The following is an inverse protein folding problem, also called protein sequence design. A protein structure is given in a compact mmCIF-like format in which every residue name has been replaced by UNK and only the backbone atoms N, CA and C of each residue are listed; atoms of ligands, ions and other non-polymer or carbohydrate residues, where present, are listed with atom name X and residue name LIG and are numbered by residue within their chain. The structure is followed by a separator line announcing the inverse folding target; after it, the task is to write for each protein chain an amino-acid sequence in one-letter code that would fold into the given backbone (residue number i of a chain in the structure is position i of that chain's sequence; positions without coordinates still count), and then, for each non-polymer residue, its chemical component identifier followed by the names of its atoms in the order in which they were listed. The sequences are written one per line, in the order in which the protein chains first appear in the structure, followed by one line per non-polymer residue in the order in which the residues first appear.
data_IF_790332189628
#
_entry.id   IF_790332189628
#
_cell.length_a   1.000
_cell.length_b   1.000
_cell.length_c   1.000
_cell.angle_alpha   90.00
_cell.angle_beta   90.00
_cell.angle_gamma   90.00
#
_symmetry.space_group_name_H-M   'P 1'
#
loop_
_entity.id
_entity.type
_entity.pdbx_description
1 polymer ?
#
# COMPACT_ATOMS: atom_id res chain seq x y z
N UNK A 1 -4.96 -27.69 8.63
CA UNK A 1 -4.99 -26.04 8.19
C UNK A 1 -3.46 -25.67 7.77
N UNK A 2 -3.10 -25.01 9.04
CA UNK A 2 -1.73 -24.14 9.00
C UNK A 2 -0.76 -24.88 8.52
N UNK A 3 -0.11 -26.50 8.91
CA UNK A 3 0.70 -27.11 8.22
C UNK A 3 0.22 -27.29 6.76
N UNK A 4 -0.58 -27.73 6.19
CA UNK A 4 -0.80 -27.36 4.54
C UNK A 4 -0.84 -25.79 3.51
N UNK A 5 -1.52 -24.99 4.38
CA UNK A 5 -0.87 -24.02 4.54
C UNK A 5 0.03 -23.32 3.53
N UNK A 6 1.12 -23.58 4.46
CA UNK A 6 2.76 -23.20 4.51
C UNK A 6 3.06 -24.67 3.98
N UNK A 7 2.51 -25.60 3.50
CA UNK A 7 3.21 -26.49 2.35
C UNK A 7 2.77 -26.06 0.95
N UNK A 8 1.88 -25.25 1.69
CA UNK A 8 1.54 -25.00 -0.68
C UNK A 8 2.58 -23.88 -0.91
N UNK A 9 2.57 -22.52 0.55
CA UNK A 9 3.43 -21.48 0.07
C UNK A 9 4.64 -22.56 0.03
N UNK A 10 5.48 -23.24 0.39
CA UNK A 10 7.00 -23.48 -0.29
C UNK A 10 6.55 -24.24 -1.51
N UNK A 11 5.48 -24.95 -1.71
CA UNK A 11 5.47 -25.40 -3.21
C UNK A 11 5.11 -24.66 -4.44
N UNK A 12 4.99 -23.69 -3.86
CA UNK A 12 4.76 -22.24 -4.78
C UNK A 12 6.09 -21.88 -5.31
N UNK A 13 6.97 -22.40 -5.05
CA UNK A 13 8.47 -21.50 -5.27
C UNK A 13 9.10 -22.24 -6.58
N UNK A 14 8.92 -21.42 -7.45
CA UNK A 14 9.54 -21.45 -8.81
C UNK A 14 10.56 -20.83 -9.19
N UNK A 15 11.87 -21.95 -10.08
CA UNK A 15 13.13 -21.04 -10.93
C UNK A 15 12.34 -20.31 -11.87
N UNK A 16 12.35 -18.84 -11.44
CA UNK A 16 12.02 -17.80 -12.04
C UNK A 16 13.06 -17.23 -13.51
N UNK A 17 13.30 -17.25 -14.79
CA UNK A 17 14.55 -16.91 -15.72
C UNK A 17 13.52 -16.42 -16.63
N UNK A 18 13.87 -14.61 -16.95
CA UNK A 18 13.59 -14.06 -17.89
C UNK A 18 14.98 -13.12 -18.27
N UNK A 19 15.55 -12.81 -19.63
CA UNK A 19 16.31 -11.80 -19.94
C UNK A 19 15.44 -11.11 -21.27
N UNK A 20 15.09 -9.56 -20.08
CA UNK A 20 14.93 -8.81 -20.93
C UNK A 20 15.67 -8.03 -22.09
N UNK A 21 16.20 -7.97 -22.69
CA UNK A 21 17.53 -8.04 -23.05
C UNK A 21 17.68 -8.23 -24.54
N UNK A 22 17.56 -10.36 -24.58
CA UNK A 22 17.29 -10.73 -25.54
C UNK A 22 15.85 -11.06 -25.73
N UNK A 23 14.90 -10.91 -24.44
CA UNK A 23 13.61 -11.20 -25.33
C UNK A 23 13.02 -9.64 -26.02
N UNK A 24 13.91 -8.71 -25.80
CA UNK A 24 13.57 -7.76 -26.21
C UNK A 24 14.52 -7.58 -27.95
N UNK A 25 14.95 -8.24 -28.27
CA UNK A 25 16.05 -8.57 -29.31
C UNK A 25 15.00 -9.06 -29.73
N UNK A 26 14.93 -10.33 -30.02
CA UNK A 26 13.98 -11.47 -30.44
C UNK A 26 13.12 -11.22 -31.44
N UNK A 27 12.09 -9.72 -30.66
CA UNK A 27 10.84 -8.56 -30.83
C UNK A 27 11.39 -7.46 -31.83
N UNK A 28 12.81 -7.29 -31.86
CA UNK A 28 13.06 -5.87 -32.89
C UNK A 28 12.65 -4.91 -31.63
N UNK A 29 12.63 -4.79 -30.57
CA UNK A 29 11.63 -3.95 -29.53
C UNK A 29 12.85 -3.27 -28.60
N UNK A 30 14.25 -4.00 -28.60
CA UNK A 30 15.21 -2.85 -27.46
C UNK A 30 15.08 -1.59 -28.04
N UNK A 31 14.75 -0.76 -26.97
CA UNK A 31 14.89 0.73 -27.51
C UNK A 31 16.58 1.30 -27.72
N UNK A 32 17.24 0.32 -27.12
CA UNK A 32 19.16 0.62 -27.61
C UNK A 32 19.43 0.84 -28.79
N UNK A 33 18.78 -0.17 -29.59
CA UNK A 33 18.68 -0.38 -31.32
C UNK A 33 17.88 0.18 -32.03
N UNK A 34 18.30 0.49 -32.97
CA UNK A 34 18.04 2.11 -34.34
C UNK A 34 16.80 0.71 -35.07
N UNK A 35 15.87 1.57 -35.31
CA UNK A 35 14.50 1.00 -35.87
C UNK A 35 13.35 -0.10 -35.11
N UNK A 36 13.87 -0.29 -33.91
CA UNK A 36 13.10 -1.33 -32.75
C UNK A 36 11.62 -0.14 -32.80
N UNK A 37 10.78 -1.06 -32.60
CA UNK A 37 9.08 -0.72 -32.43
C UNK A 37 9.29 -1.30 -31.04
N UNK A 38 8.48 0.00 -30.13
CA UNK A 38 7.58 -0.56 -28.90
C UNK A 38 6.81 -1.78 -28.45
N UNK A 39 7.18 -2.50 -27.54
CA UNK A 39 6.42 -3.35 -26.88
C UNK A 39 6.48 -3.43 -25.36
N UNK A 40 5.91 -4.48 -25.13
CA UNK A 40 5.78 -4.62 -23.75
C UNK A 40 7.00 -4.35 -23.54
N UNK A 41 7.38 -3.92 -22.04
CA UNK A 41 8.53 -3.64 -21.20
C UNK A 41 9.68 -3.27 -22.01
N UNK A 42 9.47 -3.00 -23.10
CA UNK A 42 10.70 -1.81 -23.72
C UNK A 42 12.01 -1.36 -22.98
N UNK A 43 11.06 -0.67 -22.08
CA UNK A 43 11.91 0.50 -21.00
C UNK A 43 12.44 -0.37 -19.81
N UNK A 44 12.19 -2.16 -20.35
CA UNK A 44 12.93 -2.48 -18.85
C UNK A 44 14.17 -3.60 -19.36
N UNK A 45 15.07 -2.84 -20.69
CA UNK A 45 15.86 -3.93 -21.25
C UNK A 45 16.99 -4.28 -19.88
N UNK A 46 17.25 -3.99 -18.93
CA UNK A 46 18.12 -4.41 -17.96
C UNK A 46 17.68 -5.20 -17.10
N UNK A 47 16.44 -5.74 -17.23
CA UNK A 47 15.82 -6.61 -15.96
C UNK A 47 16.50 -8.30 -17.02
N UNK A 48 17.22 -8.65 -15.48
CA UNK A 48 17.14 -9.90 -15.62
C UNK A 48 16.93 -11.11 -14.34
N UNK A 49 16.10 -11.91 -14.77
CA UNK A 49 15.50 -12.51 -13.65
C UNK A 49 16.04 -14.12 -13.69
N UNK A 50 16.44 -14.37 -12.67
CA UNK A 50 17.34 -15.82 -12.45
C UNK A 50 17.82 -15.86 -11.25
N UNK A 51 16.16 -16.30 -10.37
CA UNK A 51 15.85 -16.55 -8.89
C UNK A 51 15.22 -17.14 -8.78
N UNK A 52 14.40 -18.11 -7.66
CA UNK A 52 13.78 -19.07 -7.32
C UNK A 52 12.54 -17.63 -6.50
N UNK A 53 11.48 -18.01 -6.91
CA UNK A 53 10.58 -16.61 -6.56
C UNK A 53 9.21 -17.48 -6.24
N UNK A 54 8.51 -16.89 -5.15
CA UNK A 54 7.57 -17.29 -4.65
C UNK A 54 6.08 -16.87 -4.99
N UNK A 55 5.97 -17.32 -6.12
CA UNK A 55 4.47 -17.06 -7.08
C UNK A 55 3.38 -17.38 -6.39
N UNK A 56 2.32 -16.42 -6.43
CA UNK A 56 1.10 -16.65 -5.80
C UNK A 56 0.04 -17.60 -6.29
N UNK A 57 0.91 -18.25 -7.13
CA UNK A 57 -0.40 -19.85 -7.58
C UNK A 57 1.04 -20.25 -8.62
N UNK A 58 1.47 -21.76 -8.32
CA UNK A 58 1.89 -22.68 -9.97
C UNK A 58 1.60 -22.57 -11.62
N UNK A 59 0.39 -22.92 -11.24
CA UNK A 59 -0.24 -23.38 -12.45
C UNK A 59 -1.22 -21.77 -13.05
N UNK A 60 -2.16 -21.02 -12.40
CA UNK A 60 -2.56 -19.98 -13.43
C UNK A 60 -1.83 -18.73 -13.08
N UNK A 61 -0.92 -18.49 -12.39
CA UNK A 61 -0.08 -17.75 -12.03
C UNK A 61 1.22 -17.49 -11.76
N UNK A 62 1.84 -18.90 -12.86
CA UNK A 62 3.74 -18.77 -12.97
C UNK A 62 4.39 -17.88 -13.00
N UNK A 63 4.36 -16.80 -12.41
CA UNK A 63 5.05 -15.02 -12.51
C UNK A 63 4.72 -14.35 -11.07
N UNK A 64 5.84 -13.66 -11.06
CA UNK A 64 5.69 -12.80 -9.92
C UNK A 64 4.89 -11.79 -10.34
N UNK A 65 3.93 -11.43 -8.91
CA UNK A 65 3.84 -10.24 -8.41
C UNK A 65 4.47 -9.62 -7.37
N UNK A 66 5.22 -8.31 -7.42
CA UNK A 66 6.12 -7.74 -6.17
C UNK A 66 5.08 -7.31 -5.04
N UNK A 67 4.04 -6.90 -4.95
CA UNK A 67 3.30 -6.54 -3.75
C UNK A 67 2.98 -7.97 -3.27
N UNK A 68 2.36 -8.92 -4.16
CA UNK A 68 2.07 -10.34 -3.40
C UNK A 68 3.32 -11.18 -2.55
N UNK A 69 4.48 -10.88 -3.00
CA UNK A 69 5.59 -10.97 -2.52
C UNK A 69 6.02 -10.82 -0.66
N UNK A 70 5.57 -9.28 -0.86
CA UNK A 70 5.19 -8.39 0.65
C UNK A 70 4.71 -9.52 1.24
N UNK A 71 3.20 -10.13 0.64
CA UNK A 71 2.19 -10.50 1.61
C UNK A 71 3.14 -11.91 1.43
N UNK A 72 3.56 -12.84 0.56
CA UNK A 72 4.36 -14.22 0.97
C UNK A 72 4.97 -14.20 1.69
N UNK A 73 5.93 -13.25 2.40
CA UNK A 73 6.81 -13.54 3.33
C UNK A 73 6.59 -13.52 4.95
N UNK A 74 5.54 -12.94 5.04
CA UNK A 74 4.79 -13.36 6.32
C UNK A 74 4.59 -14.77 6.86
N UNK A 75 4.27 -15.68 6.03
CA UNK A 75 4.11 -16.85 6.50
C UNK A 75 5.10 -17.81 6.36
N UNK A 76 5.85 -17.15 5.27
CA UNK A 76 7.06 -17.77 4.90
C UNK A 76 8.12 -17.58 5.87
N UNK A 77 8.18 -16.71 6.41
CA UNK A 77 9.20 -16.24 7.76
C UNK A 77 8.30 -17.36 9.07
N UNK A 78 7.44 -17.57 8.99
CA UNK A 78 7.18 -18.54 10.28
C UNK A 78 7.90 -19.90 10.27
N UNK A 79 8.78 -20.33 8.92
CA UNK A 79 9.25 -21.93 8.88
C UNK A 79 10.93 -21.77 7.94
N UNK A 80 10.73 -20.20 7.40
CA UNK A 80 12.13 -20.11 6.47
C UNK A 80 12.43 -18.55 6.24
N UNK A 81 12.77 -17.98 7.68
CA UNK A 81 12.74 -16.64 7.67
C UNK A 81 13.46 -15.71 6.48
N UNK A 82 15.02 -17.03 6.40
CA UNK A 82 16.30 -16.44 5.14
C UNK A 82 15.40 -16.36 3.75
N UNK A 83 14.53 -16.93 3.58
CA UNK A 83 13.88 -17.21 2.07
C UNK A 83 13.32 -16.03 2.33
N UNK A 84 12.20 -15.95 3.28
CA UNK A 84 11.45 -14.68 3.19
C UNK A 84 12.17 -13.55 3.49
N UNK A 85 13.36 -13.18 3.70
CA UNK A 85 14.24 -11.90 3.29
C UNK A 85 15.24 -11.19 2.14
N UNK A 86 15.21 -12.67 1.54
CA UNK A 86 15.77 -13.37 0.02
C UNK A 86 14.67 -12.02 -0.73
N UNK A 87 13.57 -13.07 -0.33
CA UNK A 87 12.01 -12.34 -1.63
C UNK A 87 11.85 -10.90 -1.40
N UNK A 88 12.29 -9.95 -0.31
CA UNK A 88 12.29 -8.74 -0.43
C UNK A 88 13.75 -7.74 -0.56
N UNK A 89 14.85 -8.44 -0.52
CA UNK A 89 15.62 -8.53 -1.37
C UNK A 89 16.05 -8.51 -3.12
N UNK A 90 15.37 -9.32 -3.37
CA UNK A 90 14.83 -9.72 -4.86
C UNK A 90 14.67 -8.21 -6.01
N UNK A 91 13.52 -8.01 -5.43
CA UNK A 91 12.80 -6.62 -6.25
C UNK A 91 13.26 -5.54 -5.94
N UNK A 92 14.27 -5.23 -5.55
CA UNK A 92 15.28 -4.37 -5.12
C UNK A 92 16.67 -4.39 -5.38
N UNK A 93 17.27 -5.49 -5.94
CA UNK A 93 18.62 -5.67 -6.88
C UNK A 93 18.55 -4.83 -7.95
N UNK A 94 19.95 -4.67 -8.18
CA UNK A 94 19.82 -3.84 -9.58
C UNK A 94 19.33 -4.36 -10.85
N UNK A 95 19.74 -5.75 -11.15
CA UNK A 95 18.57 -6.34 -11.97
C UNK A 95 17.40 -6.57 -12.21
N UNK A 96 16.65 -6.00 -11.33
CA UNK A 96 15.16 -5.79 -11.13
C UNK A 96 14.89 -4.87 -11.03
N UNK A 97 15.23 -3.69 -10.01
CA UNK A 97 15.05 -2.55 -9.65
C UNK A 97 15.17 -1.36 -10.95
N UNK A 98 14.19 -0.71 -11.60
CA UNK A 98 14.62 0.32 -12.72
C UNK A 98 15.14 1.37 -12.23
N UNK A 99 15.84 1.56 -13.39
CA UNK A 99 17.29 2.55 -12.65
C UNK A 99 16.52 3.76 -12.47
N UNK A 100 15.31 4.33 -12.38
CA UNK A 100 14.33 5.58 -11.97
C UNK A 100 14.15 5.07 -10.58
N UNK A 101 14.47 3.91 -10.22
CA UNK A 101 13.39 3.70 -8.46
C UNK A 101 12.27 2.57 -8.48
N UNK A 102 11.43 2.75 -10.04
CA UNK A 102 10.86 1.62 -10.04
C UNK A 102 11.06 0.38 -9.73
N UNK A 103 10.03 -0.32 -8.56
CA UNK A 103 9.89 -1.79 -8.25
C UNK A 103 8.68 -2.23 -9.66
N UNK A 104 9.48 -3.15 -10.12
CA UNK A 104 8.33 -4.11 -10.96
C UNK A 104 7.75 -4.93 -11.01
N UNK A 105 6.32 -4.58 -11.60
CA UNK A 105 5.11 -4.81 -10.87
C UNK A 105 4.76 -6.53 -11.11
N UNK A 106 4.62 -6.94 -12.70
CA UNK A 106 4.45 -8.11 -13.10
C UNK A 106 5.00 -8.49 -14.16
N UNK A 107 5.09 -9.79 -15.01
CA UNK A 107 5.52 -10.07 -16.47
C UNK A 107 5.25 -9.74 -17.33
N UNK A 108 3.68 -9.00 -17.77
CA UNK A 108 3.59 -8.81 -18.96
C UNK A 108 3.26 -7.00 -19.14
N UNK A 109 3.33 -6.50 -17.81
CA UNK A 109 3.69 -5.00 -17.55
C UNK A 109 4.52 -4.59 -16.48
N UNK A 110 5.79 -4.26 -16.31
CA UNK A 110 6.66 -4.25 -15.19
C UNK A 110 6.75 -2.81 -14.66
N UNK A 111 6.06 -1.73 -15.88
CA UNK A 111 5.48 -0.54 -15.46
C UNK A 111 4.75 -0.08 -15.13
N UNK A 112 3.66 -1.72 -14.86
CA UNK A 112 2.49 -0.83 -14.23
C UNK A 112 2.55 -0.48 -12.15
N UNK A 113 1.63 -0.11 -11.29
CA UNK A 113 1.83 0.08 -10.20
C UNK A 113 1.32 -0.66 -9.95
N UNK A 114 1.97 -1.10 -8.69
CA UNK A 114 1.86 -2.01 -7.25
C UNK A 114 1.79 -1.14 -6.37
N UNK A 115 0.71 -1.61 -5.00
CA UNK A 115 1.45 -0.57 -3.50
C UNK A 115 2.35 -1.11 -3.24
N UNK A 116 3.14 -0.07 -2.74
CA UNK A 116 4.36 0.06 -2.16
C UNK A 116 4.18 -0.53 -0.66
N UNK A 117 4.12 -1.86 -0.09
CA UNK A 117 4.05 -2.46 0.86
C UNK A 117 5.38 -3.32 1.08
N UNK A 118 6.21 -3.39 0.43
CA UNK A 118 7.17 -3.68 0.81
C UNK A 118 8.09 -3.13 1.74
N UNK A 119 8.49 -1.89 2.56
CA UNK A 119 8.54 -1.75 3.52
C UNK A 119 7.41 -2.19 4.78
N UNK A 120 6.58 -2.14 4.55
CA UNK A 120 5.91 -3.04 5.95
C UNK A 120 6.30 -4.07 5.47
N UNK A 121 6.19 -5.12 4.86
CA UNK A 121 6.93 -6.12 5.28
C UNK A 121 7.87 -6.31 5.66
N UNK A 122 9.19 -5.84 5.51
CA UNK A 122 10.55 -5.38 5.90
C UNK A 122 10.24 -5.14 7.30
N UNK A 123 9.49 -4.58 7.73
CA UNK A 123 9.39 -4.01 9.21
C UNK A 123 9.26 -5.23 9.71
N UNK A 124 7.58 -6.11 9.40
CA UNK A 124 7.23 -7.21 9.88
C UNK A 124 8.44 -8.54 10.09
N UNK A 125 9.10 -8.65 9.24
CA UNK A 125 10.67 -9.59 9.46
C UNK A 125 10.96 -8.89 9.93
N UNK A 126 11.69 -7.40 10.48
CA UNK A 126 12.55 -7.44 11.33
C UNK A 126 12.14 -7.55 12.69
N UNK A 127 10.60 -7.06 13.06
CA UNK A 127 10.33 -7.69 14.09
C UNK A 127 9.94 -8.88 14.77
N UNK A 128 9.48 -9.88 13.53
CA UNK A 128 9.64 -11.39 13.68
C UNK A 128 10.97 -12.13 14.49
N UNK A 129 12.23 -11.16 13.22
CA UNK A 129 13.34 -11.72 14.01
C UNK A 129 13.93 -11.55 15.04
N UNK A 130 13.72 -9.86 16.00
CA UNK A 130 14.00 -9.61 16.63
C UNK A 130 13.11 -10.20 18.21
N UNK A 131 11.98 -10.71 17.37
CA UNK A 131 11.09 -11.76 18.90
C UNK A 131 11.93 -12.83 19.18
N UNK A 132 12.63 -13.45 18.02
CA UNK A 132 12.93 -14.74 17.98
C UNK A 132 14.64 -14.83 17.91
N UNK A 133 15.12 -13.59 17.86
CA UNK A 133 16.19 -13.46 18.50
C UNK A 133 16.66 -12.78 19.57
N UNK A 134 15.77 -12.57 20.56
CA UNK A 134 16.14 -11.74 22.00
C UNK A 134 16.95 -10.27 21.45
N UNK A 135 15.84 -9.58 20.29
CA UNK A 135 16.32 -8.20 20.54
C UNK A 135 17.14 -7.95 19.36
N UNK A 136 18.01 -8.88 19.14
CA UNK A 136 18.85 -8.69 17.77
C UNK A 136 18.09 -7.93 16.37
N UNK A 137 19.27 -7.11 16.12
CA UNK A 137 18.66 -5.94 14.95
C UNK A 137 19.83 -6.48 13.93
N UNK A 138 19.11 -7.26 12.60
CA UNK A 138 20.11 -7.37 11.11
C UNK A 138 20.16 -5.70 10.97
N UNK A 139 21.19 -4.72 10.91
CA UNK A 139 20.95 -3.52 10.80
C UNK A 139 21.33 -3.32 9.15
N UNK A 140 22.24 -4.48 8.29
CA UNK A 140 22.50 -4.69 7.24
C UNK A 140 21.16 -4.85 6.38
N UNK A 141 20.48 -5.34 6.70
CA UNK A 141 18.78 -5.88 6.06
C UNK A 141 17.96 -4.37 6.00
N UNK A 142 18.16 -3.73 7.21
CA UNK A 142 17.33 -2.34 7.41
C UNK A 142 17.84 -1.10 6.60
N UNK A 143 19.46 -0.75 6.54
CA UNK A 143 19.83 -0.24 5.51
C UNK A 143 20.00 -0.40 4.43
N UNK A 144 19.79 -1.35 4.06
CA UNK A 144 19.51 -2.19 2.47
C UNK A 144 18.16 -1.60 1.49
N UNK A 145 17.51 -2.05 2.97
CA UNK A 145 15.99 -1.73 2.54
C UNK A 145 15.53 -0.39 2.62
N UNK A 146 16.16 0.73 3.57
CA UNK A 146 16.01 2.15 3.72
C UNK A 146 16.42 2.67 2.12
N UNK A 147 17.62 2.05 2.18
CA UNK A 147 18.51 3.08 0.87
C UNK A 147 17.71 2.63 -0.65
N UNK A 148 17.11 1.22 -0.77
CA UNK A 148 16.57 1.13 -1.84
C UNK A 148 14.86 1.61 -2.09
N UNK A 149 14.53 1.70 -0.83
CA UNK A 149 13.04 2.07 -0.84
C UNK A 149 12.90 3.42 -0.52
N UNK A 150 13.82 4.26 -0.57
CA UNK A 150 14.06 5.45 -0.94
C UNK A 150 14.18 6.31 -2.58
N UNK A 151 14.84 5.48 -3.30
CA UNK A 151 14.71 5.26 -4.41
C UNK A 151 12.87 5.69 -4.97
N UNK A 152 12.18 4.08 -4.64
CA UNK A 152 11.10 4.07 -4.89
C UNK A 152 10.28 5.09 -4.38
N UNK A 153 9.71 5.54 -3.21
CA UNK A 153 9.32 6.35 -2.43
C UNK A 153 9.35 8.14 -3.41
N UNK A 154 11.02 7.97 -3.59
CA UNK A 154 11.51 9.00 -4.76
C UNK A 154 10.63 9.23 -5.86
N UNK A 155 10.48 8.13 -6.64
CA UNK A 155 9.87 7.41 -7.69
C UNK A 155 8.32 7.78 -7.97
N UNK A 156 8.03 7.81 -6.89
CA UNK A 156 6.37 7.60 -6.47
C UNK A 156 5.86 9.17 -6.57
N UNK A 157 6.84 9.73 -5.73
CA UNK A 157 6.61 11.38 -5.60
C UNK A 157 7.22 12.24 -7.28
N UNK A 158 7.99 11.33 -7.90
CA UNK A 158 7.96 12.21 -8.95
C UNK A 158 6.65 11.58 -10.21
N UNK A 159 6.63 10.40 -9.96
CA UNK A 159 5.46 10.21 -11.47
C UNK A 159 4.27 9.68 -10.86
N UNK A 160 3.61 9.68 -9.94
CA UNK A 160 2.44 9.11 -9.19
C UNK A 160 1.79 10.13 -8.57
N UNK A 161 2.74 11.71 -8.42
CA UNK A 161 2.01 12.66 -7.25
C UNK A 161 2.09 13.69 -8.94
N UNK A 162 1.16 13.86 -9.86
CA UNK A 162 1.37 14.48 -10.80
C UNK A 162 1.62 16.30 -10.95
N UNK A 163 0.93 16.99 -9.98
CA UNK A 163 0.88 18.28 -9.86
C UNK A 163 1.34 18.22 -8.38
N UNK A 164 2.41 17.20 -7.54
CA UNK A 164 2.96 18.20 -6.34
C UNK A 164 1.69 18.37 -5.04
N UNK A 165 1.08 17.87 -5.38
CA UNK A 165 -0.30 18.19 -4.27
C UNK A 165 -0.69 17.12 -3.23
N UNK A 166 0.33 16.02 -3.28
CA UNK A 166 0.44 15.16 -2.66
C UNK A 166 -1.01 13.78 -2.31
N UNK A 167 -1.29 14.23 -3.82
CA UNK A 167 -2.66 13.42 -3.97
C UNK A 167 -1.63 12.23 -5.11
N UNK A 168 -2.21 10.78 -4.52
CA UNK A 168 -1.53 9.79 -5.77
C UNK A 168 -2.75 9.65 -6.44
N UNK A 169 -1.71 9.08 -7.91
CA UNK A 169 -2.61 8.44 -9.27
C UNK A 169 -1.54 7.45 -9.85
N UNK A 170 -2.59 6.44 -10.24
CA UNK A 170 -1.71 5.43 -11.67
C UNK A 170 -2.13 4.19 -11.54
N UNK A 171 -2.40 3.39 -12.59
CA UNK A 171 -2.05 2.23 -12.08
C UNK A 171 -3.30 1.32 -11.85
N UNK A 172 -3.55 0.33 -11.82
CA UNK A 172 -4.70 -0.66 -10.81
C UNK A 172 -4.35 -1.04 -9.24
N UNK A 173 -3.26 -0.78 -8.89
CA UNK A 173 -2.88 -0.43 -7.80
C UNK A 173 -2.99 -2.02 -7.07
N UNK A 174 -2.88 -3.34 -7.90
CA UNK A 174 -3.58 -5.04 -7.05
C UNK A 174 -5.09 -4.75 -7.22
N UNK A 175 -5.89 -3.82 -7.59
CA UNK A 175 -7.24 -3.93 -7.50
C UNK A 175 -7.91 -3.30 -8.91
N UNK A 176 -7.88 -4.48 -9.67
CA UNK A 176 -8.02 -4.85 -11.41
C UNK A 176 -9.32 -3.74 -11.63
N UNK A 177 -10.65 -4.87 -11.19
CA UNK A 177 -11.54 -4.01 -11.98
C UNK A 177 -12.63 -3.32 -10.72
N UNK A 178 -11.63 -2.99 -9.48
CA UNK A 178 -12.67 -2.39 -8.80
C UNK A 178 -13.03 -1.31 -9.13
N UNK A 179 -12.32 0.28 -9.72
CA UNK A 179 -12.87 0.76 -10.32
C UNK A 179 -13.98 1.02 -11.53
N UNK A 180 -14.30 1.95 -11.63
CA UNK A 180 -15.60 2.41 -12.54
C UNK A 180 -14.45 2.35 -14.32
N UNK A 181 -13.62 2.86 -14.43
CA UNK A 181 -13.06 3.10 -15.09
C UNK A 181 -11.26 2.42 -15.15
N UNK A 182 -10.86 1.53 -16.42
CA UNK A 182 -9.57 1.12 -16.48
C UNK A 182 -8.29 2.44 -15.82
N UNK A 183 -7.73 2.37 -14.61
CA UNK A 183 -7.16 3.63 -14.40
C UNK A 183 -5.91 3.27 -15.14
N UNK A 184 -5.30 2.60 -15.88
CA UNK A 184 -4.25 2.60 -16.60
C UNK A 184 -4.45 3.07 -18.16
N UNK A 185 -5.58 2.83 -18.22
CA UNK A 185 -6.32 3.88 -19.75
C UNK A 185 -6.19 5.15 -19.92
N UNK A 186 -6.30 6.02 -20.91
CA UNK A 186 -6.60 7.16 -20.99
C UNK A 186 -8.40 7.38 -20.51
N UNK A 187 -8.39 8.18 -19.64
CA UNK A 187 -10.06 8.16 -19.25
C UNK A 187 -10.98 8.94 -20.23
N UNK A 188 -12.31 8.44 -21.04
CA UNK A 188 -13.43 8.74 -21.79
C UNK A 188 -13.57 10.45 -21.45
N UNK A 189 -13.97 10.89 -20.07
CA UNK A 189 -13.80 12.15 -20.03
C UNK A 189 -12.65 13.29 -20.06
N UNK A 190 -11.75 12.90 -21.08
CA UNK A 190 -10.48 13.59 -20.80
C UNK A 190 -9.72 14.01 -19.91
N UNK A 191 -10.09 13.68 -18.95
CA UNK A 191 -9.95 14.46 -17.42
C UNK A 191 -8.46 13.27 -16.51
N UNK A 192 -8.43 13.16 -15.33
CA UNK A 192 -7.76 11.89 -14.28
C UNK A 192 -8.56 11.96 -13.56
N UNK A 193 -7.37 10.86 -12.89
CA UNK A 193 -8.52 10.13 -11.69
C UNK A 193 -7.10 10.17 -10.27
N UNK A 194 -7.55 11.33 -9.37
CA UNK A 194 -7.21 11.15 -8.21
C UNK A 194 -7.82 10.09 -7.06
N UNK A 195 -6.47 9.28 -6.38
CA UNK A 195 -7.24 7.75 -5.97
C UNK A 195 -7.33 7.84 -4.77
N UNK A 196 -8.18 7.45 -3.83
CA UNK A 196 -7.94 7.48 -2.73
C UNK A 196 -7.09 6.20 -2.18
N UNK A 197 -6.92 5.14 -2.79
CA UNK A 197 -6.49 4.34 -2.41
C UNK A 197 -4.53 4.15 -2.43
N UNK A 198 -4.25 4.61 -3.89
CA UNK A 198 -3.08 5.26 -3.80
C UNK A 198 -2.21 6.35 -2.98
N UNK A 199 -3.43 7.45 -2.46
CA UNK A 199 -3.00 7.84 -1.43
C UNK A 199 -2.91 7.84 -0.13
N UNK A 200 -3.69 6.28 -0.01
CA UNK A 200 -3.58 5.75 1.49
C UNK A 200 -2.35 4.71 1.40
N UNK A 201 -2.19 4.46 0.33
CA UNK A 201 -0.57 3.33 0.47
C UNK A 201 0.37 4.37 0.36
N UNK A 202 0.84 5.37 -0.10
CA UNK A 202 1.56 6.36 0.37
C UNK A 202 1.46 7.03 1.36
N UNK A 203 0.60 7.36 2.28
CA UNK A 203 0.56 7.38 3.72
C UNK A 203 1.28 6.51 4.61
N UNK A 204 0.85 5.19 4.17
CA UNK A 204 1.60 3.84 4.82
C UNK A 204 2.81 3.48 4.81
N UNK A 205 3.39 4.50 3.43
CA UNK A 205 4.48 4.05 2.82
C UNK A 205 5.12 5.01 3.67
N UNK A 206 5.01 6.30 3.67
CA UNK A 206 5.46 7.18 4.70
C UNK A 206 5.56 6.99 6.00
N UNK A 207 4.69 6.33 6.50
CA UNK A 207 4.83 6.33 8.12
C UNK A 207 5.70 4.65 8.42
N UNK A 208 6.10 3.64 7.14
CA UNK A 208 6.47 2.87 7.74
C UNK A 208 8.42 2.90 7.16
N UNK A 209 8.56 3.86 6.33
CA UNK A 209 9.79 4.86 6.04
C UNK A 209 10.62 5.51 7.44
N UNK A 210 9.11 6.53 8.26
CA UNK A 210 9.62 6.66 9.08
C UNK A 210 10.07 5.83 10.23
N UNK A 211 9.34 4.62 9.78
CA UNK A 211 9.47 3.68 11.50
C UNK A 211 11.07 2.70 10.94
N UNK A 212 11.00 2.87 9.88
CA UNK A 212 12.56 2.34 9.32
C UNK A 212 13.88 3.16 9.73
N UNK A 213 13.55 4.42 9.74
CA UNK A 213 14.81 5.59 9.95
C UNK A 213 14.70 6.11 11.50
N UNK A 214 13.40 5.46 12.30
CA UNK A 214 13.61 5.45 13.48
C UNK A 214 14.53 4.23 14.40
N UNK A 215 14.34 3.25 13.76
CA UNK A 215 15.12 1.84 14.05
C UNK A 215 16.28 2.11 13.73
N UNK A 216 16.54 2.53 12.39
CA UNK A 216 17.92 2.83 11.79
C UNK A 216 19.03 3.65 13.14
N UNK A 217 18.20 4.76 13.49
CA UNK A 217 19.06 5.99 14.07
C UNK A 217 19.47 5.73 15.97
N UNK A 218 18.99 4.06 15.66
CA UNK A 218 19.51 3.47 17.26
C UNK A 218 21.14 3.38 16.66
N UNK A 219 21.69 2.85 15.93
CA UNK A 219 22.84 2.40 15.44
C UNK A 219 24.06 3.41 14.35
N UNK A 220 22.96 4.47 13.56
CA UNK A 220 23.49 5.71 12.86
C UNK A 220 22.41 6.54 12.99
N UNK A 221 23.11 8.26 13.36
CA UNK A 221 22.66 8.99 13.41
C UNK A 221 21.77 9.81 12.60
N UNK A 222 22.85 9.80 11.28
CA UNK A 222 22.88 10.20 10.19
C UNK A 222 20.79 10.08 9.86
N UNK A 223 20.24 8.59 9.65
CA UNK A 223 18.84 8.48 10.10
C UNK A 223 17.61 8.99 10.77
N UNK A 224 18.09 9.97 11.47
CA UNK A 224 17.66 10.69 12.90
C UNK A 224 17.10 11.80 11.65
N UNK A 225 17.53 12.73 10.77
CA UNK A 225 17.34 13.77 9.80
C UNK A 225 16.47 13.10 8.82
N UNK A 226 16.12 11.35 8.46
CA UNK A 226 14.98 11.00 7.50
C UNK A 226 13.53 11.24 8.37
N UNK A 227 13.69 10.95 9.41
CA UNK A 227 12.29 10.88 10.52
C UNK A 227 11.56 12.37 9.32
N UNK A 228 11.62 13.65 10.10
CA UNK A 228 10.76 14.62 9.56
C UNK A 228 10.50 14.58 7.85
N UNK A 229 11.26 13.69 7.20
CA UNK A 229 11.00 14.09 5.79
C UNK A 229 9.98 13.33 5.62
N UNK A 230 9.72 11.88 6.21
CA UNK A 230 8.45 10.74 5.87
C UNK A 230 7.75 11.28 6.90
N UNK A 231 7.84 11.60 8.15
CA UNK A 231 6.82 11.90 8.96
C UNK A 231 6.20 13.16 8.39
N UNK A 232 6.21 14.30 8.19
CA UNK A 232 5.65 15.54 7.57
C UNK A 232 5.18 14.91 6.09
N UNK A 233 5.50 14.47 5.13
CA UNK A 233 4.81 13.69 4.38
C UNK A 233 3.77 13.07 4.38
N UNK A 234 3.35 11.88 5.79
CA UNK A 234 2.62 11.86 5.82
C UNK A 234 1.40 12.84 5.79
N UNK A 235 1.75 14.09 6.69
CA UNK A 235 0.91 14.79 7.12
C UNK A 235 0.33 15.48 5.99
N UNK A 236 1.24 15.83 4.68
CA UNK A 236 0.45 16.45 3.67
C UNK A 236 -0.29 15.33 3.10
N UNK A 237 -0.23 14.37 2.98
CA UNK A 237 -1.11 13.20 2.33
C UNK A 237 -2.40 13.40 3.45
N UNK A 238 -2.29 13.99 4.61
CA UNK A 238 -3.71 13.52 5.33
C UNK A 238 -4.45 14.80 4.87
N UNK A 239 -3.63 16.39 5.16
CA UNK A 239 -4.39 17.04 4.87
C UNK A 239 -4.98 17.49 2.88
N UNK A 240 -3.96 16.78 1.78
CA UNK A 240 -4.50 16.91 0.27
C UNK A 240 -5.65 16.00 0.70
N UNK A 241 -5.80 14.66 0.99
CA UNK A 241 -6.77 13.86 0.88
C UNK A 241 -7.88 14.17 1.80
N UNK A 242 -7.81 14.91 3.05
CA UNK A 242 -9.25 15.28 3.63
C UNK A 242 -9.90 16.95 3.48
N UNK A 243 -9.26 17.39 2.16
CA UNK A 243 -9.71 18.66 1.84
C UNK A 243 -11.41 19.20 1.79
N UNK A 244 -11.46 20.34 2.83
CA UNK A 244 -13.05 20.12 2.57
C UNK A 244 -13.80 20.58 1.22
N UNK A 245 -14.99 20.84 1.52
CA UNK A 245 -16.15 20.63 0.68
C UNK A 245 -16.17 19.50 -1.04
N UNK A 246 -15.47 20.17 -2.03
CA UNK A 246 -16.03 18.94 -2.63
C UNK A 246 -14.39 18.36 -3.93
N UNK A 247 -13.19 19.13 -3.05
CA UNK A 247 -12.06 18.65 -3.64
C UNK A 247 -11.13 17.83 -2.92
N UNK A 248 -12.02 17.20 -1.83
CA UNK A 248 -10.97 15.60 -0.83
C UNK A 248 -12.19 14.69 -0.96
N UNK A 249 -11.68 13.70 -0.72
CA UNK A 249 -11.68 12.40 -1.41
C UNK A 249 -12.62 11.66 -0.47
N UNK A 250 -12.96 12.63 0.58
CA UNK A 250 -14.05 12.60 2.27
C UNK A 250 -15.11 12.50 1.68
N UNK A 251 -16.24 12.08 1.48
CA UNK A 251 -17.88 12.47 1.64
C UNK A 251 -18.23 12.72 2.80
N UNK A 252 -18.61 13.43 3.25
CA UNK A 252 -19.41 14.05 4.22
C UNK A 252 -20.71 13.08 4.19
N UNK A 253 -21.45 13.19 3.44
CA UNK A 253 -22.93 12.62 3.61
C UNK A 253 -22.89 11.74 3.86
N UNK A 254 -22.08 10.44 3.17
CA UNK A 254 -21.99 9.08 3.11
C UNK A 254 -21.36 8.70 4.19
N UNK A 255 -19.81 9.69 4.74
CA UNK A 255 -18.64 9.03 5.33
C UNK A 255 -18.33 8.14 5.42
N UNK A 256 -17.52 8.47 3.78
CA UNK A 256 -16.52 7.18 3.13
C UNK A 256 -15.71 8.26 2.40
N UNK A 257 -14.78 7.56 1.93
CA UNK A 257 -13.59 8.15 1.10
C UNK A 257 -13.97 7.06 -0.49
N UNK A 258 -13.64 8.27 -1.28
CA UNK A 258 -14.23 7.80 -2.52
C UNK A 258 -13.11 8.82 -4.17
N UNK A 259 -12.39 7.83 -5.05
CA UNK A 259 -11.94 8.27 -6.17
C UNK A 259 -12.41 9.55 -6.68
N UNK A 260 -11.26 10.87 -6.90
CA UNK A 260 -12.15 11.49 -7.07
C UNK A 260 -11.42 11.96 -8.86
N UNK A 261 -12.60 12.43 -9.72
CA UNK A 261 -12.66 12.54 -11.23
C UNK A 261 -12.33 13.99 -11.64
N UNK A 262 -11.54 14.30 -11.88
CA UNK A 262 -10.84 16.00 -12.52
C UNK A 262 -11.03 15.79 -13.33
N UNK A 263 -12.10 16.77 -13.85
CA UNK A 263 -12.50 17.19 -15.52
C UNK A 263 -11.41 18.38 -16.05
N UNK A 264 -11.83 18.40 -17.27
CA UNK A 264 -10.09 19.21 -17.78
C UNK A 264 -11.18 21.03 -17.22
N UNK A 265 -12.03 21.05 -16.99
CA UNK A 265 -12.78 22.65 -16.89
C UNK A 265 -12.07 22.71 -15.53
N UNK A 266 -11.73 21.86 -14.74
CA UNK A 266 -10.74 22.21 -13.18
C UNK A 266 -11.96 21.66 -12.37
N UNK A 267 -13.59 21.00 -12.62
CA UNK A 267 -14.33 20.55 -11.71
C UNK A 267 -14.33 19.25 -11.02
N UNK A 268 -14.63 18.73 -10.10
CA UNK A 268 -14.32 17.59 -9.57
C UNK A 268 -15.44 16.73 -9.21
N UNK A 269 -15.47 15.59 -9.04
CA UNK A 269 -16.61 14.29 -8.79
C UNK A 269 -16.23 13.16 -8.26
N UNK A 270 -16.94 12.96 -6.99
CA UNK A 270 -16.90 11.62 -6.44
C UNK A 270 -17.29 10.58 -6.93
N UNK A 271 -16.26 9.48 -7.36
CA UNK A 271 -16.63 8.30 -7.99
C UNK A 271 -17.42 7.70 -6.50
N UNK A 272 -18.65 7.48 -6.71
CA UNK A 272 -19.75 6.83 -5.22
C UNK A 272 -19.33 5.58 -5.56
N UNK A 273 -18.39 4.81 -5.71
CA UNK A 273 -18.28 3.06 -5.96
C UNK A 273 -17.70 3.19 -3.95
N UNK A 274 -18.34 2.52 -3.15
CA UNK A 274 -18.03 1.69 -1.94
C UNK A 274 -17.47 0.41 -2.01
N UNK A 275 -16.20 0.82 -2.17
CA UNK A 275 -15.03 -0.07 -2.30
C UNK A 275 -14.08 -0.49 -1.64
N UNK A 276 -13.36 -1.32 -1.33
CA UNK A 276 -12.01 -1.82 -0.29
C UNK A 276 -10.81 -0.26 -0.91
N UNK A 277 -11.26 0.70 -1.72
CA UNK A 277 -10.76 1.86 -2.04
C UNK A 277 -10.91 2.96 -0.83
N UNK A 278 -11.92 3.23 -0.60
CA UNK A 278 -12.74 3.82 0.27
C UNK A 278 -12.23 3.50 2.47
N UNK A 279 -11.96 1.71 2.03
CA UNK A 279 -11.58 0.95 3.43
C UNK A 279 -9.94 1.45 3.45
N UNK A 280 -9.21 1.81 2.51
CA UNK A 280 -7.35 1.53 2.61
C UNK A 280 -6.94 2.89 3.26
N UNK A 281 -7.79 3.89 3.63
CA UNK A 281 -7.28 5.32 4.36
C UNK A 281 -7.13 4.63 5.84
N UNK A 282 -8.15 3.33 6.62
CA UNK A 282 -8.09 2.86 7.25
C UNK A 282 -6.56 2.37 8.04
N UNK A 283 -6.06 1.56 6.69
CA UNK A 283 -4.88 0.93 6.99
C UNK A 283 -3.40 1.88 7.19
N UNK A 284 -3.41 3.35 6.72
CA UNK A 284 -2.58 4.17 7.00
C UNK A 284 -2.47 4.05 8.53
N UNK A 285 -2.41 3.82 9.54
CA UNK A 285 -2.31 3.72 10.69
C UNK A 285 -1.04 3.22 11.44
N UNK A 286 -0.14 3.76 12.35
CA UNK A 286 0.75 3.45 12.92
C UNK A 286 0.75 3.89 14.66
N UNK A 287 1.10 2.89 15.75
CA UNK A 287 1.72 3.55 16.71
C UNK A 287 3.01 3.85 16.83
N UNK A 288 3.44 5.26 17.53
CA UNK A 288 4.38 5.61 18.17
C UNK A 288 4.84 4.94 19.56
N UNK A 289 5.49 4.29 19.79
CA UNK A 289 6.31 4.17 21.46
C UNK A 289 6.60 5.36 21.87
N UNK A 290 6.51 5.55 23.34
CA UNK A 290 7.42 6.36 23.80
C UNK A 290 8.78 6.13 23.41
N UNK A 291 9.50 5.47 23.25
CA UNK A 291 10.86 4.67 23.39
C UNK A 291 11.35 5.43 21.75
N UNK A 292 10.27 5.09 21.22
CA UNK A 292 11.03 5.62 19.54
C UNK A 292 10.91 7.30 19.55
N UNK A 293 10.10 7.96 20.15
CA UNK A 293 10.00 9.36 20.47
C UNK A 293 11.32 9.54 21.07
N UNK A 294 12.21 9.32 22.25
CA UNK A 294 13.05 9.81 23.16
C UNK A 294 14.41 9.18 22.29
N UNK A 295 14.22 7.92 21.30
CA UNK A 295 15.45 7.45 20.49
C UNK A 295 15.77 8.89 19.91
N UNK A 296 14.67 9.77 19.11
CA UNK A 296 15.18 10.74 18.10
C UNK A 296 14.58 11.71 18.68
N UNK A 297 15.07 12.58 19.36
CA UNK A 297 14.99 13.78 20.23
C UNK A 297 14.72 15.21 19.26
N UNK A 298 15.92 15.35 18.54
CA UNK A 298 16.35 15.95 17.55
C UNK A 298 14.92 16.43 16.40
N UNK A 299 14.76 15.12 16.01
CA UNK A 299 13.38 15.08 14.81
C UNK A 299 11.76 15.21 15.54
N UNK A 300 11.86 14.68 16.85
CA UNK A 300 10.58 15.11 17.01
C UNK A 300 10.67 16.22 17.46
N UNK A 301 11.31 16.96 18.20
CA UNK A 301 11.77 18.84 18.05
C UNK A 301 11.17 19.43 16.84
N UNK A 302 11.97 18.94 16.06
CA UNK A 302 11.72 20.03 14.56
C UNK A 302 10.43 19.83 14.22
N UNK A 303 9.57 18.10 14.49
CA UNK A 303 8.20 17.93 14.04
C UNK A 303 7.08 19.39 14.48
N UNK A 304 7.47 19.08 16.18
CA UNK A 304 6.44 19.83 16.96
C UNK A 304 6.91 21.56 16.62
N UNK A 305 8.09 22.14 15.97
CA UNK A 305 7.78 23.62 15.40
C UNK A 305 7.69 23.42 13.82
N UNK A 306 7.60 22.35 13.34
CA UNK A 306 6.58 22.17 11.99
C UNK A 306 5.02 22.70 12.21
N UNK A 307 4.58 21.41 12.95
CA UNK A 307 3.26 21.27 13.46
C UNK A 307 3.08 23.04 13.89
N UNK A 308 3.72 23.85 15.15
CA UNK A 308 3.63 25.48 15.61
C UNK A 308 3.48 26.00 14.22
N UNK A 309 4.32 25.80 13.09
CA UNK A 309 4.03 26.96 11.99
C UNK A 309 3.02 27.00 10.96
N UNK A 310 2.52 25.14 10.76
CA UNK A 310 1.15 24.87 9.88
C UNK A 310 0.82 23.96 11.01
N UNK A 311 -0.07 24.13 11.59
CA UNK A 311 -1.22 23.85 12.32
C UNK A 311 -2.27 22.98 11.47
N UNK A 312 -2.67 23.15 10.17
CA UNK A 312 -3.35 22.53 10.11
C UNK A 312 -3.54 21.60 9.49
N UNK A 313 -2.18 21.01 9.09
CA UNK A 313 -1.59 19.33 9.15
C UNK A 313 -2.14 18.73 10.34
N UNK A 314 -2.80 19.24 11.29
CA UNK A 314 -2.87 18.23 12.43
C UNK A 314 -4.86 17.98 12.51
N UNK A 315 -5.34 18.90 11.57
CA UNK A 315 -6.84 19.09 11.80
C UNK A 315 -8.09 18.40 11.22
N UNK A 316 -6.78 17.34 9.97
CA UNK A 316 -7.40 16.47 9.40
C UNK A 316 -7.33 15.10 9.83
N UNK A 317 -6.62 14.62 10.33
CA UNK A 317 -5.91 13.37 11.02
C UNK A 317 -6.16 12.97 12.26
N UNK A 318 -5.98 11.79 13.02
CA UNK A 318 -6.39 11.27 14.06
C UNK A 318 -5.05 12.45 14.92
N UNK A 319 -5.53 13.03 16.04
CA UNK A 319 -5.12 13.58 16.82
C UNK A 319 -3.98 12.97 17.67
N UNK A 320 -2.96 13.97 18.19
CA UNK A 320 -1.61 12.68 18.26
C UNK A 320 -0.65 13.91 19.23
N UNK A 321 0.82 13.27 19.63
CA UNK A 321 1.40 14.42 20.31
C UNK A 321 0.56 14.77 22.02
N UNK A 322 1.35 16.03 22.46
CA UNK A 322 1.17 16.19 23.76
C UNK A 322 -0.40 16.67 24.17
N UNK A 323 -0.69 16.15 25.29
CA UNK A 323 -2.05 16.07 25.63
C UNK A 323 -3.31 15.21 24.21
N UNK A 324 -2.60 14.33 23.59
CA UNK A 324 -3.17 13.31 22.70
C UNK A 324 -2.53 12.10 23.13
N UNK A 325 -1.97 11.70 23.32
CA UNK A 325 -1.18 10.19 24.17
C UNK A 325 -2.29 9.44 24.73
N UNK A 326 -2.25 7.90 24.11
CA UNK A 326 -3.07 6.89 24.34
C UNK A 326 -2.28 6.30 25.63
N UNK A 327 -2.51 5.08 25.67
CA UNK A 327 -2.10 4.34 27.11
C UNK A 327 -0.64 4.29 26.74
N UNK A 328 0.04 4.28 27.83
CA UNK A 328 1.34 3.85 27.65
C UNK A 328 1.80 4.90 27.25
N UNK A 329 1.47 6.02 26.73
CA UNK A 329 2.41 7.44 26.04
C UNK A 329 1.87 7.09 24.84
N UNK A 330 1.15 6.31 23.98
CA UNK A 330 1.53 6.18 22.41
C UNK A 330 1.09 7.23 21.50
N UNK A 331 1.87 7.18 21.06
CA UNK A 331 1.11 8.46 19.73
C UNK A 331 0.54 7.56 18.80
N UNK A 332 0.04 8.08 17.87
CA UNK A 332 -0.90 7.67 16.59
C UNK A 332 -0.68 8.18 15.45
N UNK A 333 0.16 7.49 14.38
CA UNK A 333 -0.30 8.66 12.98
C UNK A 333 -1.28 7.56 12.47
N UNK A 334 -2.58 8.38 12.21
CA UNK A 334 -3.80 7.71 11.55
C UNK A 334 -4.26 8.78 10.62
N UNK A 335 -4.39 8.26 9.35
CA UNK A 335 -5.46 9.04 8.39
C UNK A 335 -6.51 9.75 8.95
N UNK A 336 -7.10 8.80 9.79
CA UNK A 336 -8.74 8.70 9.96
C UNK A 336 -8.76 9.60 11.33
N UNK A 337 -9.68 10.70 11.50
CA UNK A 337 -9.98 11.39 11.99
C UNK A 337 -10.83 10.53 13.49
N UNK A 338 -11.04 10.63 14.76
CA UNK A 338 -11.99 9.62 15.85
C UNK A 338 -13.33 9.66 14.79
N UNK A 339 -13.95 11.09 14.60
CA UNK A 339 -15.25 11.06 13.56
C UNK A 339 -15.44 9.98 12.42
N UNK A 340 -14.41 10.30 11.87
CA UNK A 340 -14.08 9.50 10.38
C UNK A 340 -14.11 8.23 10.58
N UNK A 341 -13.33 7.82 11.76
CA UNK A 341 -12.97 6.60 12.06
C UNK A 341 -13.98 5.64 12.30
N UNK A 342 -15.11 5.81 13.03
CA UNK A 342 -16.51 5.86 13.44
C UNK A 342 -17.77 5.58 12.50
N UNK A 343 -17.53 6.42 11.62
CA UNK A 343 -18.44 6.57 10.42
C UNK A 343 -17.88 5.24 9.37
N UNK A 344 -16.43 4.93 9.12
CA UNK A 344 -15.72 4.42 8.26
C UNK A 344 -16.23 2.49 8.82
N UNK A 345 -16.11 2.71 10.09
CA UNK A 345 -16.40 1.03 11.24
C UNK A 345 -17.89 0.65 11.15
N UNK A 346 -18.74 2.01 11.28
CA UNK A 346 -20.12 1.85 10.88
C UNK A 346 -20.44 0.72 9.68
N UNK A 347 -20.22 1.94 8.85
CA UNK A 347 -20.11 0.97 6.81
C UNK A 347 -19.63 -0.29 6.97
N UNK A 348 -18.02 -0.64 7.47
CA UNK A 348 -17.21 -1.73 7.47
C UNK A 348 -17.84 -2.79 8.09
N UNK A 349 -18.50 -2.98 9.13
CA UNK A 349 -18.79 -3.77 10.18
C UNK A 349 -20.44 -3.81 9.81
N UNK A 350 -20.94 -3.33 9.07
CA UNK A 350 -21.92 -3.65 8.40
C UNK A 350 -22.33 -4.78 7.09
N UNK A 351 -23.29 -5.69 7.43
CA UNK A 351 -23.63 -6.60 7.15
C UNK A 351 -24.15 -6.75 5.90
N UNK A 352 -25.00 -5.70 5.72
CA UNK A 352 -25.89 -5.11 4.17
C UNK A 352 -24.24 -4.41 3.41
N UNK A 353 -23.31 -4.22 3.96
CA UNK A 353 -22.52 -3.56 2.94
C UNK A 353 -20.90 -4.06 3.48
N UNK A 354 -19.93 -4.01 3.97
CA UNK A 354 -18.78 -4.79 3.88
C UNK A 354 -18.87 -6.14 4.52
N UNK A 355 -19.53 -6.61 5.41
CA UNK A 355 -19.16 -7.33 6.31
C UNK A 355 -19.63 -8.55 5.84
N UNK A 356 -19.25 -9.37 5.83
CA UNK A 356 -19.47 -10.76 5.54
C UNK A 356 -18.87 -11.74 6.53
N UNK A 357 -19.70 -13.60 6.82
CA UNK A 357 -19.23 -14.29 7.37
C UNK A 357 -17.82 -15.25 6.98
N UNK A 358 -17.48 -14.60 5.78
CA UNK A 358 -15.54 -14.97 5.91
C UNK A 358 -14.88 -13.74 5.64
N UNK A 359 -15.13 -12.49 5.93
CA UNK A 359 -14.38 -10.94 6.11
C UNK A 359 -14.73 -10.23 5.16
N UNK A 360 -14.05 -9.10 5.12
CA UNK A 360 -14.62 -8.05 4.99
C UNK A 360 -14.53 -7.92 2.76
N UNK A 361 -15.58 -7.49 2.50
CA UNK A 361 -15.75 -8.03 1.39
C UNK A 361 -14.59 -6.60 -0.01
N UNK A 362 -14.52 -6.78 -0.77
CA UNK A 362 -14.17 -5.96 -1.91
C UNK A 362 -14.62 -4.78 -2.29
N UNK A 363 -16.07 -5.20 -2.27
CA UNK A 363 -17.04 -3.68 -2.66
C UNK A 363 -18.34 -3.99 -1.66
N UNK A 364 -19.05 -2.86 -1.17
CA UNK A 364 -20.08 -3.09 -0.52
C UNK A 364 -21.39 -3.72 -0.96
N UNK A 365 -21.87 -5.17 -0.43
CA UNK A 365 -23.04 -5.24 -0.99
C UNK A 365 -24.47 -4.16 -1.00
N UNK A 366 -24.11 -3.07 -0.82
CA UNK A 366 -24.86 -2.04 -1.54
C UNK A 366 -25.43 -2.05 -3.00
N UNK A 367 -24.04 -2.43 -3.35
CA UNK A 367 -23.94 -2.09 -4.95
C UNK A 367 -24.75 -3.09 -5.84
N UNK A 368 -25.44 -4.38 -5.01
CA UNK A 368 -26.17 -5.09 -5.29
C UNK A 368 -27.54 -5.02 -5.75
N UNK A 369 -28.09 -3.98 -5.02
CA UNK A 369 -29.35 -3.30 -5.31
C UNK A 369 -28.72 -1.88 -5.59
N UNK A 370 -28.07 -1.24 -5.33
CA UNK A 370 -27.66 0.28 -5.94
C UNK A 370 -26.39 0.29 -7.14
N UNK A 371 -26.40 -0.33 -8.38
CA UNK A 371 -24.82 -0.13 -8.94
C UNK A 371 -24.84 1.32 -9.09
N UNK A 372 -23.34 1.30 -9.43
CA UNK A 372 -23.13 2.62 -9.29
C UNK A 372 -22.82 2.96 -10.92
N UNK A 373 -23.31 3.74 -11.84
CA UNK A 373 -23.67 4.23 -12.86
C UNK A 373 -23.21 5.44 -13.34
N UNK A 374 -22.36 5.37 -14.35
CA UNK A 374 -21.69 6.98 -14.55
C UNK A 374 -21.75 7.00 -16.20
N UNK A 375 -22.64 8.14 -16.90
CA UNK A 375 -22.49 8.29 -18.00
C UNK A 375 -21.84 9.38 -18.31
N UNK A 376 -20.83 9.19 -19.61
CA UNK A 376 -20.22 10.06 -20.40
C UNK A 376 -19.88 9.95 -22.15
N UNK A 377 -20.22 10.39 -22.70
CA UNK A 377 -19.79 10.14 -24.17
C UNK A 377 -21.42 9.64 -25.05
N UNK A 378 -22.39 10.21 -24.18
CA UNK A 378 -23.14 8.83 -24.45
C UNK A 378 -23.17 7.32 -24.29
N UNK A 379 -22.35 7.07 -23.75
CA UNK A 379 -21.91 5.21 -23.45
C UNK A 379 -22.19 5.47 -21.65
N UNK A 380 -22.76 4.01 -21.36
CA UNK A 380 -22.85 3.93 -20.06
C UNK A 380 -21.78 3.18 -19.32
N UNK A 381 -21.27 3.41 -18.18
CA UNK A 381 -20.15 2.68 -17.23
C UNK A 381 -20.69 2.11 -15.92
N UNK A 382 -20.41 0.91 -15.66
CA UNK A 382 -21.21 0.61 -14.51
C UNK A 382 -20.27 -0.32 -13.32
N UNK A 383 -20.50 -0.30 -11.96
CA UNK A 383 -19.98 -0.91 -11.32
C UNK A 383 -21.03 -1.46 -10.53
N UNK A 384 -21.24 -3.30 -10.38
CA UNK A 384 -22.34 -3.45 -9.63
C UNK A 384 -21.34 -4.69 -8.70
N UNK A 385 -22.31 -5.52 -7.97
CA UNK A 385 -21.63 -6.42 -7.01
C UNK A 385 -21.77 -7.83 -7.43
N UNK A 386 -20.45 -7.84 -7.51
CA UNK A 386 -20.75 -9.63 -8.21
C UNK A 386 -19.04 -10.64 -7.01
N UNK A 387 -20.17 -11.23 -6.37
CA UNK A 387 -19.60 -11.83 -5.20
C UNK A 387 -18.64 -13.28 -5.59
N UNK A 388 -18.90 -13.27 -7.10
CA UNK A 388 -17.99 -14.36 -7.73
C UNK A 388 -16.90 -14.08 -8.88
N UNK A 389 -17.65 -14.65 -10.10
CA UNK A 389 -16.75 -14.49 -11.22
C UNK A 389 -16.95 -12.57 -11.72
N UNK A 390 -16.02 -11.95 -12.33
CA UNK A 390 -15.74 -10.95 -13.01
C UNK A 390 -16.88 -11.27 -14.48
N UNK A 391 -17.82 -9.87 -14.62
CA UNK A 391 -18.08 -9.68 -15.90
C UNK A 391 -17.77 -8.98 -16.74
N UNK A 392 -15.97 -8.55 -16.84
CA UNK A 392 -15.43 -7.78 -17.79
C UNK A 392 -14.17 -8.82 -17.95
N UNK A 393 -13.63 -8.68 -18.99
CA UNK A 393 -11.72 -9.58 -19.55
C UNK A 393 -11.08 -8.28 -18.90
N UNK A 394 -11.15 -7.38 -18.29
CA UNK A 394 -10.20 -6.42 -17.57
C UNK A 394 -8.77 -7.11 -16.96
N UNK A 395 -7.45 -6.94 -16.96
CA UNK A 395 -6.59 -7.73 -16.38
C UNK A 395 -6.88 -9.17 -16.46
N UNK A 396 -7.62 -10.02 -17.91
CA UNK A 396 -7.20 -11.39 -17.68
C UNK A 396 -8.20 -11.57 -17.52
N UNK A 397 -9.31 -11.80 -16.98
CA UNK A 397 -10.90 -11.54 -16.26
C UNK A 397 -10.79 -12.93 -15.32
N UNK A 398 -10.09 -13.07 -14.74
CA UNK A 398 -9.93 -14.28 -14.00
C UNK A 398 -10.09 -13.75 -12.18
N UNK A 399 -9.40 -12.23 -12.03
CA UNK A 399 -9.53 -11.61 -10.94
C UNK A 399 -10.49 -10.70 -10.73
N UNK A 400 -11.39 -10.80 -9.27
CA UNK A 400 -12.24 -9.86 -9.01
C UNK A 400 -12.18 -8.90 -7.92
N UNK A 401 -12.35 -8.30 -8.10
CA UNK A 401 -12.69 -7.16 -6.43
C UNK A 401 -13.96 -6.35 -6.69
N UNK A 402 -14.85 -7.24 -7.15
CA UNK A 402 -16.60 -6.56 -7.31
C UNK A 402 -17.39 -7.06 -6.13
N UNK A 403 -16.68 -7.67 -4.82
CA UNK A 403 -17.45 -8.72 -4.51
C UNK A 403 -16.28 -9.66 -3.56
N UNK A 404 -15.48 -10.48 -4.01
CA UNK A 404 -15.22 -11.15 -3.36
C UNK A 404 -14.20 -10.61 -2.07
N UNK A 405 -13.58 -11.38 -1.08
CA UNK A 405 -12.59 -11.51 -0.06
C UNK A 405 -11.29 -11.51 -0.27
N UNK A 406 -10.60 -10.50 -0.08
CA UNK A 406 -9.39 -10.87 -0.11
C UNK A 406 -8.13 -10.65 1.25
N UNK A 407 -8.17 -11.45 1.43
CA UNK A 407 -6.64 -11.80 2.20
C UNK A 407 -5.92 -10.67 2.75
N UNK A 408 -4.84 -10.23 1.93
CA UNK A 408 -4.00 -9.63 2.18
C UNK A 408 -3.97 -8.56 2.65
N UNK A 409 -5.37 -7.26 2.16
CA UNK A 409 -6.07 -6.40 2.83
C UNK A 409 -6.56 -6.28 3.99
N UNK A 410 -7.46 -7.31 4.16
CA UNK A 410 -8.08 -7.97 5.48
C UNK A 410 -7.08 -7.84 6.36
N UNK A 411 -6.24 -8.80 6.27
CA UNK A 411 -4.89 -8.82 7.17
C UNK A 411 -4.35 -7.26 7.35
N UNK A 412 -4.62 -6.49 6.41
CA UNK A 412 -3.69 -4.84 6.69
C UNK A 412 -4.88 -3.77 7.89
N UNK A 413 -6.11 -4.22 7.55
CA UNK A 413 -7.28 -3.81 8.18
C UNK A 413 -6.96 -4.29 9.46
N UNK A 414 -6.92 -5.23 9.94
CA UNK A 414 -6.96 -6.04 11.11
C UNK A 414 -5.57 -5.58 12.07
N UNK A 415 -4.47 -5.33 11.21
CA UNK A 415 -3.41 -4.42 11.62
C UNK A 415 -3.96 -3.36 12.32
N UNK A 416 -4.19 -2.54 11.57
CA UNK A 416 -5.01 -1.41 11.80
C UNK A 416 -5.87 -0.66 13.00
N UNK A 417 -6.73 -2.27 13.07
CA UNK A 417 -7.65 -2.14 14.14
C UNK A 417 -6.98 -2.33 15.40
N UNK A 418 -5.93 -3.76 15.51
CA UNK A 418 -5.12 -3.66 16.51
C UNK A 418 -3.78 -2.30 17.28
N UNK A 419 -3.79 -1.61 15.96
CA UNK A 419 -2.86 -0.60 16.48
C UNK A 419 -4.02 0.67 17.12
N UNK A 420 -5.23 0.94 16.64
CA UNK A 420 -6.43 1.62 17.38
C UNK A 420 -6.60 1.00 18.64
N UNK A 421 -6.57 -0.56 18.61
CA UNK A 421 -6.54 -0.91 20.47
C UNK A 421 -5.72 -1.15 20.90
N UNK A 422 -4.36 -0.88 20.99
CA UNK A 422 -2.78 -0.44 21.55
C UNK A 422 -3.08 0.57 21.92
N UNK A 423 -3.63 1.14 21.13
CA UNK A 423 -3.46 2.95 21.25
C UNK A 423 -4.56 3.07 22.19
N UNK A 424 -5.63 2.67 22.56
CA UNK A 424 -6.58 3.00 23.67
C UNK A 424 -6.93 2.10 24.96
N UNK A 425 -5.96 0.96 24.63
CA UNK A 425 -6.28 0.33 25.36
C UNK A 425 -5.52 -0.45 26.35
N UNK A 426 -5.04 -0.92 27.87
CA UNK A 426 -4.19 -1.40 28.29
C UNK A 426 -3.74 -3.49 27.92
N UNK A 427 -3.01 -3.16 27.51
CA UNK A 427 -2.47 -4.56 27.25
C UNK A 427 -1.48 -4.95 28.63
N UNK A 428 -2.63 -5.80 29.67
CA UNK A 428 -1.31 -6.38 30.58
C UNK A 428 0.01 -7.29 30.00
N UNK A 429 0.80 -6.34 30.37
CA UNK A 429 2.15 -7.14 29.90
C UNK A 429 2.24 -8.24 30.78
N UNK A 430 1.72 -9.62 30.54
CA UNK A 430 2.79 -10.73 31.14
C UNK A 430 3.16 -11.52 29.80
N UNK A 431 3.83 -11.15 29.03
CA UNK A 431 4.46 -11.81 27.72
C UNK A 431 4.89 -10.61 26.92
N UNK A 432 6.13 -10.29 26.72
CA UNK A 432 6.87 -9.02 26.07
C UNK A 432 7.15 -9.99 24.02
N UNK A 433 6.15 -10.77 24.08
CA UNK A 433 5.84 -11.35 22.70
C UNK A 433 5.09 -9.79 21.97
N UNK A 434 6.03 -9.51 21.00
CA UNK A 434 5.03 -8.66 20.23
C UNK A 434 3.77 -9.29 19.98
N UNK A 435 3.11 -8.90 19.44
CA UNK A 435 1.43 -9.12 18.93
C UNK A 435 2.04 -9.66 16.86
N UNK A 436 2.80 -10.23 17.07
CA UNK A 436 2.80 -11.15 15.86
C UNK A 436 1.15 -11.61 15.75
N UNK A 437 0.80 -11.34 14.40
CA UNK A 437 -0.36 -12.02 13.92
C UNK A 437 -0.58 -13.71 13.79
N UNK A 438 0.10 -14.78 15.52
CA UNK A 438 -0.10 -15.47 14.97
C UNK A 438 -1.40 -16.07 16.22
N UNK A 439 -2.28 -16.08 15.39
CA UNK A 439 -3.20 -17.66 15.84
C UNK A 439 -4.14 -17.87 15.19
#
# INVERSE_FOLDING_TARGET
MMRQAIAGMLWSKQFFFFDGDNWLDEHNSNPLHTGYRNARNSEWFHMLNEDVISMPDKWEYPWYAAWDLAFHTLPLSIVDPDFAKEQMKLMLKGVYLHPSGQVPAYEWNFSDVNPPVHAFAKLFLHRTEQALHGGQTDVDFLKSAFNKLLLNFTWWMKRKDRFGKNVFEGGFLGLDNIGIFDRSAPLPTGGHLEQADGTAWMALFSQNMAELAIELAAYDPAYEEMVPKFAEHFYYIGAAMNRPGQEGMWDEKDGFYYDLLRLPDGSATRLKVRSMVGLLPLCATTVVEKWQRERIPRAFASLLERFRRMPELLETIHPTGPGHFGVAERGLLALLSPERLRRILTKMLDENEFLSPYGIRSLSKFHEQHPYVFHVNGQEYRVEYLPAESNTGMFGGNSNWRGPVWMPVNVLIIRALLNFYLYTTVTTSKSNAPLALTS
#
